data_IF_715795214190
#
_entry.id   IF_715795214190
#
_cell.length_a   1.000
_cell.length_b   1.000
_cell.length_c   1.000
_cell.angle_alpha   90.00
_cell.angle_beta   90.00
_cell.angle_gamma   90.00
#
_symmetry.space_group_name_H-M   'P 1'
#
loop_
_entity.id
_entity.type
_entity.pdbx_description
1 polymer ?
#
# COMPACT_ATOMS: atom_id res chain seq x y z
N UNK A 1 15.83 -24.60 -23.29
CA UNK A 1 14.86 -25.11 -22.03
C UNK A 1 14.08 -23.57 -21.79
N UNK A 2 12.60 -23.10 -21.37
CA UNK A 2 12.08 -21.81 -21.29
C UNK A 2 11.79 -22.18 -19.73
N UNK A 3 12.75 -20.88 -19.27
CA UNK A 3 13.04 -20.34 -17.73
C UNK A 3 11.58 -20.43 -18.03
N UNK A 4 10.50 -21.25 -17.15
CA UNK A 4 8.88 -20.68 -16.57
C UNK A 4 8.76 -19.62 -16.26
N UNK A 5 7.90 -18.50 -16.48
CA UNK A 5 8.24 -16.83 -15.33
C UNK A 5 6.86 -17.57 -14.26
N UNK A 6 8.14 -17.42 -13.47
CA UNK A 6 7.64 -17.66 -11.90
C UNK A 6 7.36 -16.63 -11.45
N UNK A 7 5.82 -16.16 -10.98
CA UNK A 7 5.48 -14.58 -10.39
C UNK A 7 6.37 -14.71 -8.78
N UNK A 8 7.04 -13.41 -8.50
CA UNK A 8 7.96 -13.65 -7.27
C UNK A 8 7.24 -13.08 -6.08
N UNK A 9 6.31 -14.08 -5.90
CA UNK A 9 5.35 -13.52 -4.93
C UNK A 9 5.91 -12.92 -3.47
N UNK A 10 6.77 -13.34 -2.94
CA UNK A 10 7.62 -13.25 -1.86
C UNK A 10 8.32 -11.16 -2.03
N UNK A 11 8.56 -11.63 -3.37
CA UNK A 11 9.05 -9.92 -3.61
C UNK A 11 8.03 -8.82 -3.48
N UNK A 12 6.66 -9.63 -4.05
CA UNK A 12 5.75 -9.03 -4.34
C UNK A 12 4.90 -8.42 -2.59
N UNK A 13 5.50 -9.34 -1.75
CA UNK A 13 5.11 -9.17 -0.30
C UNK A 13 5.80 -8.38 0.15
N UNK A 14 6.81 -8.46 -0.10
CA UNK A 14 8.16 -7.01 0.85
C UNK A 14 7.90 -5.67 0.03
N UNK A 15 7.39 -6.09 -1.67
CA UNK A 15 7.68 -4.48 -2.06
C UNK A 15 5.51 -3.89 -1.23
N UNK A 16 4.72 -4.75 -0.84
CA UNK A 16 3.52 -4.33 -0.04
C UNK A 16 4.07 -3.97 1.15
N UNK A 17 4.91 -4.16 1.64
CA UNK A 17 5.38 -4.32 2.91
C UNK A 17 6.32 -2.95 2.91
N UNK A 18 7.17 -2.22 1.78
CA UNK A 18 7.28 -1.03 1.98
C UNK A 18 6.64 0.37 1.53
N UNK A 19 5.68 -0.20 0.99
CA UNK A 19 4.38 0.51 0.57
C UNK A 19 3.54 1.11 1.40
N UNK A 20 3.23 -0.47 2.46
CA UNK A 20 2.40 -0.09 4.05
C UNK A 20 4.13 0.96 4.64
N UNK A 21 4.88 0.90 4.89
CA UNK A 21 5.91 1.94 5.93
C UNK A 21 5.38 3.36 5.10
N UNK A 22 5.20 3.43 3.82
CA UNK A 22 5.25 4.82 3.18
C UNK A 22 4.15 5.04 3.22
N UNK A 23 2.80 4.75 4.01
CA UNK A 23 1.32 5.20 4.40
C UNK A 23 1.74 5.28 5.84
N UNK A 24 2.43 5.07 6.58
CA UNK A 24 2.81 5.19 7.98
C UNK A 24 3.25 6.34 7.80
N UNK A 25 4.28 6.43 7.19
CA UNK A 25 5.18 7.69 7.18
C UNK A 25 4.50 9.23 6.80
N UNK A 26 3.72 8.95 5.82
CA UNK A 26 2.44 9.80 5.81
C UNK A 26 1.62 10.19 6.37
N UNK A 27 0.86 9.02 7.25
CA UNK A 27 0.06 9.13 8.14
C UNK A 27 0.88 10.50 9.43
N UNK A 28 2.11 9.75 9.73
CA UNK A 28 2.92 10.73 10.82
C UNK A 28 3.13 11.95 9.84
N UNK A 29 3.54 11.97 8.55
CA UNK A 29 3.51 13.51 8.41
C UNK A 29 2.31 14.15 8.67
N UNK A 30 1.09 13.91 8.15
CA UNK A 30 -0.30 14.77 8.54
C UNK A 30 -0.60 14.86 9.87
N UNK A 31 -0.28 14.14 10.87
CA UNK A 31 -0.11 14.20 12.10
C UNK A 31 0.68 15.80 12.17
N UNK A 32 1.54 15.65 11.79
CA UNK A 32 2.34 16.91 12.61
C UNK A 32 1.86 18.14 11.43
N UNK A 33 1.72 17.59 10.72
CA UNK A 33 1.15 18.94 9.48
C UNK A 33 -0.54 19.31 10.63
N UNK A 34 -0.78 18.76 10.74
CA UNK A 34 -2.21 19.07 11.76
C UNK A 34 -2.04 19.51 13.07
N UNK A 35 -0.70 19.03 13.88
CA UNK A 35 -0.49 19.85 15.20
C UNK A 35 -0.14 21.09 15.12
N UNK A 36 0.92 21.42 13.63
CA UNK A 36 1.47 23.06 13.80
C UNK A 36 -0.53 23.81 13.43
N UNK A 37 -1.00 23.24 12.77
CA UNK A 37 -2.34 24.08 12.67
C UNK A 37 -3.16 24.33 13.80
N UNK A 38 -3.29 23.48 14.41
CA UNK A 38 -3.90 23.64 15.66
C UNK A 38 -3.06 24.43 16.58
N UNK A 39 -1.91 25.01 16.73
CA UNK A 39 -1.15 26.01 17.68
C UNK A 39 -1.21 27.33 16.84
N UNK A 40 -2.38 28.22 16.36
CA UNK A 40 -1.92 28.91 16.38
C UNK A 40 -1.91 30.25 16.68
N UNK A 41 -0.98 30.25 18.28
CA UNK A 41 -0.88 30.86 19.77
C UNK A 41 0.72 31.10 19.32
N UNK A 42 1.42 29.98 18.36
CA UNK A 42 2.77 30.46 18.08
C UNK A 42 2.96 31.42 17.37
N UNK A 43 1.56 32.08 16.76
CA UNK A 43 1.91 33.67 15.66
C UNK A 43 1.81 34.35 16.73
N UNK A 44 2.58 35.19 17.03
CA UNK A 44 2.83 36.22 18.15
C UNK A 44 2.21 36.96 18.01
N UNK A 45 1.57 38.36 18.45
CA UNK A 45 0.73 39.10 17.94
C UNK A 45 0.83 39.92 17.55
N UNK A 46 1.80 39.91 16.38
CA UNK A 46 1.83 40.75 14.80
C UNK A 46 1.63 39.74 14.17
N UNK A 47 1.65 38.46 14.31
CA UNK A 47 1.43 37.50 12.72
C UNK A 47 0.03 36.85 13.34
N UNK A 48 -0.79 37.38 13.78
CA UNK A 48 -2.07 36.44 14.24
C UNK A 48 -2.93 36.50 13.20
N UNK A 49 -2.45 37.79 11.62
CA UNK A 49 -3.47 37.30 10.68
C UNK A 49 -3.39 35.99 9.40
N UNK A 50 -2.17 36.09 10.19
CA UNK A 50 -1.58 34.32 9.04
C UNK A 50 -2.08 33.50 9.12
N UNK A 51 -2.80 32.72 10.25
CA UNK A 51 -3.33 31.84 10.58
C UNK A 51 -4.32 31.19 9.44
N UNK A 52 -5.53 32.93 10.08
CA UNK A 52 -6.44 32.79 8.70
C UNK A 52 -6.31 32.66 7.11
N UNK A 53 -5.62 33.35 6.68
CA UNK A 53 -4.67 33.19 5.85
C UNK A 53 -4.24 32.31 4.98
N UNK A 54 -3.53 31.14 5.94
CA UNK A 54 -2.84 30.08 5.61
C UNK A 54 -3.67 28.64 5.50
N UNK A 55 -5.17 28.96 6.59
CA UNK A 55 -5.95 28.03 7.08
C UNK A 55 -6.27 26.89 5.42
N UNK A 56 -6.94 27.43 4.50
CA UNK A 56 -6.84 27.06 3.35
C UNK A 56 -5.96 25.97 2.46
N UNK A 57 -4.64 26.65 2.62
CA UNK A 57 -3.51 25.65 2.11
C UNK A 57 -3.27 24.49 3.05
N UNK A 58 -3.81 24.92 4.00
CA UNK A 58 -3.36 24.10 5.06
C UNK A 58 -4.50 22.21 5.52
N UNK A 59 -5.44 23.08 4.61
CA UNK A 59 -6.54 22.41 4.64
C UNK A 59 -6.44 21.47 3.40
N UNK A 60 -5.87 22.06 2.53
CA UNK A 60 -5.44 21.41 1.37
C UNK A 60 -4.67 20.05 1.62
N UNK A 61 -3.37 20.53 1.90
CA UNK A 61 -2.39 19.98 2.57
C UNK A 61 -2.85 18.41 3.05
N UNK A 62 -3.68 18.58 4.22
CA UNK A 62 -4.70 17.85 5.10
C UNK A 62 -5.01 16.70 4.04
N UNK A 63 -5.94 17.38 3.09
CA UNK A 63 -6.94 16.70 2.62
C UNK A 63 -5.98 15.62 1.32
N UNK A 64 -5.01 16.48 0.60
CA UNK A 64 -3.57 15.37 -0.35
C UNK A 64 -3.39 14.66 0.96
N UNK A 65 -2.93 14.62 1.86
CA UNK A 65 -2.19 13.41 2.82
C UNK A 65 -2.86 12.46 3.02
N UNK A 66 -4.18 12.93 3.63
CA UNK A 66 -5.36 11.40 3.70
C UNK A 66 -5.46 10.37 2.39
N UNK A 67 -5.84 11.43 1.09
CA UNK A 67 -5.57 10.61 0.02
C UNK A 67 -4.61 9.92 -0.42
N UNK A 68 -3.25 10.38 0.05
CA UNK A 68 -2.16 9.68 -0.23
C UNK A 68 -1.96 8.20 1.06
N UNK A 69 -2.34 8.55 1.88
CA UNK A 69 -2.34 7.22 3.08
C UNK A 69 -3.40 6.27 2.76
N UNK A 70 -4.56 6.94 2.33
CA UNK A 70 -5.81 5.89 1.77
C UNK A 70 -5.11 4.67 0.57
N UNK A 71 -4.74 5.44 -0.57
CA UNK A 71 -4.33 5.27 -2.30
C UNK A 71 -2.96 4.11 -1.34
N UNK A 72 -2.36 4.41 -0.61
CA UNK A 72 -0.98 3.57 -0.42
C UNK A 72 -1.43 2.38 0.58
N UNK A 73 -2.40 2.40 1.29
CA UNK A 73 -2.72 1.05 2.20
C UNK A 73 -3.57 0.57 1.41
N UNK A 74 -4.60 0.79 0.56
CA UNK A 74 -5.16 0.20 -0.80
C UNK A 74 -4.26 -0.58 -1.75
N UNK A 75 -3.40 -0.11 -1.65
CA UNK A 75 -2.28 -0.52 -3.15
C UNK A 75 -1.46 -1.53 -2.39
N UNK A 76 -0.87 -1.57 -1.07
CA UNK A 76 -0.44 -2.53 -0.22
C UNK A 76 -0.80 -3.71 0.13
N UNK A 77 -2.57 -3.78 0.17
CA UNK A 77 -3.59 -4.71 0.71
C UNK A 77 -3.89 -5.55 -0.85
N UNK A 78 -3.88 -5.01 -1.86
CA UNK A 78 -4.28 -4.94 -3.15
C UNK A 78 -2.89 -5.75 -3.92
N UNK A 79 -1.75 -5.47 -3.41
CA UNK A 79 -0.76 -6.21 -3.72
C UNK A 79 -0.63 -7.29 -2.92
N UNK A 80 -0.71 -7.47 -1.67
CA UNK A 80 -0.46 -8.64 -1.15
C UNK A 80 -1.77 -9.88 -1.16
N UNK A 81 -3.57 -9.25 -1.40
CA UNK A 81 -4.57 -10.57 -2.06
C UNK A 81 -3.35 -10.64 -3.49
N UNK A 82 -3.00 -10.00 -4.43
CA UNK A 82 -2.81 -10.60 -5.47
C UNK A 82 -1.71 -11.65 -5.34
N UNK A 83 -0.42 -11.57 -4.92
CA UNK A 83 0.35 -12.29 -4.28
C UNK A 83 -0.01 -13.74 -3.89
N UNK A 84 -1.37 -13.92 -2.99
CA UNK A 84 -1.92 -14.90 -2.52
C UNK A 84 -2.90 -15.58 -3.72
N UNK A 85 -3.53 -14.75 -4.49
CA UNK A 85 -4.32 -15.35 -5.62
C UNK A 85 -3.28 -16.06 -6.31
N UNK A 86 -2.66 -15.63 -6.92
CA UNK A 86 -1.57 -16.36 -7.87
C UNK A 86 -0.82 -16.96 -7.07
N UNK A 87 -0.31 -17.69 -6.09
CA UNK A 87 0.32 -19.04 -5.03
C UNK A 87 -0.59 -20.05 -5.37
N UNK A 88 -2.13 -19.32 -4.91
CA UNK A 88 -3.32 -20.54 -4.90
C UNK A 88 -3.45 -21.13 -6.26
N UNK A 89 -3.70 -20.05 -7.43
CA UNK A 89 -3.90 -20.50 -8.69
C UNK A 89 -2.61 -21.51 -9.44
N UNK A 90 -1.52 -20.97 -8.86
CA UNK A 90 -0.35 -22.00 -9.08
C UNK A 90 -0.31 -23.57 -8.58
N UNK A 91 -0.20 -23.25 -7.21
CA UNK A 91 -0.96 -24.85 -6.89
C UNK A 91 -1.94 -25.27 -7.46
N UNK A 92 -3.39 -24.80 -7.80
CA UNK A 92 -4.34 -25.25 -8.01
C UNK A 92 -3.81 -25.64 -9.79
N UNK A 93 -3.04 -24.84 -10.30
CA UNK A 93 -2.87 -26.03 -11.31
C UNK A 93 -1.78 -27.05 -11.40
N UNK A 94 -0.58 -26.76 -10.83
CA UNK A 94 0.29 -27.98 -10.38
C UNK A 94 -0.20 -28.93 -9.73
N UNK A 95 -1.23 -29.05 -9.08
CA UNK A 95 -1.79 -30.16 -8.21
C UNK A 95 -2.95 -30.82 -9.63
N UNK A 96 -3.13 -30.12 -10.84
CA UNK A 96 -4.24 -30.88 -11.44
C UNK A 96 -3.30 -31.68 -12.42
N UNK A 97 -2.54 -30.61 -12.66
CA UNK A 97 -0.97 -31.14 -13.82
C UNK A 97 -0.46 -32.76 -13.28
N UNK A 98 -0.50 -32.83 -11.63
CA UNK A 98 0.34 -33.87 -11.27
C UNK A 98 -0.95 -35.30 -11.41
N UNK A 99 -1.97 -34.91 -10.77
CA UNK A 99 -3.45 -35.29 -10.97
C UNK A 99 -3.71 -36.36 -12.87
N UNK A 100 -3.38 -35.59 -13.58
CA UNK A 100 -3.26 -35.65 -15.33
C UNK A 100 -2.28 -36.65 -15.36
N UNK A 101 -0.80 -36.75 -14.92
CA UNK A 101 0.07 -37.22 -15.44
C UNK A 101 -0.10 -38.60 -14.25
N UNK A 102 -0.50 -38.73 -13.05
CA UNK A 102 -1.06 -40.14 -12.20
C UNK A 102 -1.93 -40.67 -12.90
N UNK A 103 -2.94 -40.11 -14.01
CA UNK A 103 -4.12 -40.78 -14.68
C UNK A 103 -3.14 -41.33 -16.09
N UNK A 104 -2.57 -40.76 -16.61
CA UNK A 104 -1.18 -41.51 -17.55
C UNK A 104 -0.53 -42.47 -17.54
N UNK A 105 -0.16 -42.87 -16.20
CA UNK A 105 0.48 -43.78 -15.67
C UNK A 105 0.27 -45.10 -14.72
N UNK A 106 -1.86 -45.36 -15.03
CA UNK A 106 -2.04 -46.61 -14.82
C UNK A 106 -2.26 -47.46 -15.88
N UNK A 107 -1.63 -48.63 -16.21
CA UNK A 107 -2.04 -49.48 -16.82
C UNK A 107 -3.21 -49.98 -16.91
N UNK A 108 -3.98 -50.37 -18.34
CA UNK A 108 -4.35 -50.92 -18.33
C UNK A 108 -4.09 -52.73 -17.85
#
# INVERSE_FOLDING_TARGET
>A
MSAGMQFPAEAVRQHADAVSEAAENMALTRSAVHEVTMDHRVYGEICQFLPGLLSPLFGGAVDVLNGAVDCLSETALKLRATAVEIEAADVDSARRLTEVDRGFELPL
#
